data_IF_254652917132
#
_entry.id   IF_254652917132
#
_cell.length_a   1.000
_cell.length_b   1.000
_cell.length_c   1.000
_cell.angle_alpha   90.00
_cell.angle_beta   90.00
_cell.angle_gamma   90.00
#
_symmetry.space_group_name_H-M   'P 1'
#
loop_
_entity.id
_entity.type
_entity.pdbx_description
1 polymer ?
#
# COMPACT_ATOMS: atom_id res chain seq x y z
N UNK A 1 9.04 6.64 16.47
CA UNK A 1 10.46 6.48 14.90
C UNK A 1 10.86 7.85 14.56
N UNK A 2 12.36 7.59 14.86
CA UNK A 2 12.98 8.58 14.23
C UNK A 2 13.16 8.47 12.69
N UNK A 3 13.32 10.01 12.44
CA UNK A 3 13.32 10.98 10.64
C UNK A 3 14.21 9.31 10.26
N UNK A 4 15.60 8.86 10.21
CA UNK A 4 16.18 7.71 9.24
C UNK A 4 15.08 6.74 8.86
N UNK A 5 14.51 5.98 10.37
CA UNK A 5 13.60 4.76 10.02
C UNK A 5 12.17 5.10 9.36
N UNK A 6 11.76 6.55 9.49
CA UNK A 6 10.49 7.02 8.48
C UNK A 6 10.79 7.06 6.69
N UNK A 7 12.33 7.21 6.60
CA UNK A 7 12.87 7.61 5.25
C UNK A 7 12.67 6.29 4.80
N UNK A 8 13.34 5.50 5.51
CA UNK A 8 13.44 4.15 5.01
C UNK A 8 12.47 3.27 4.67
N UNK A 9 11.27 3.39 5.64
CA UNK A 9 10.10 3.14 5.26
C UNK A 9 9.10 3.96 4.05
N UNK A 10 9.41 5.06 3.91
CA UNK A 10 9.09 5.82 2.26
C UNK A 10 9.88 5.21 1.32
N UNK A 11 11.36 4.76 1.60
CA UNK A 11 11.95 4.68 0.24
C UNK A 11 11.34 2.64 -0.06
N UNK A 12 11.28 2.15 0.95
CA UNK A 12 10.62 0.58 0.86
C UNK A 12 9.33 0.98 0.15
N UNK A 13 8.20 1.81 0.50
CA UNK A 13 7.06 1.86 0.15
C UNK A 13 7.24 2.31 -1.57
N UNK A 14 7.72 2.98 -1.72
CA UNK A 14 8.04 4.00 -2.98
C UNK A 14 8.37 2.39 -3.73
N UNK A 15 9.40 1.51 -3.87
CA UNK A 15 10.08 0.77 -4.24
C UNK A 15 9.32 -0.43 -4.32
N UNK A 16 8.14 -0.86 -3.93
CA UNK A 16 7.27 -1.98 -3.41
C UNK A 16 6.07 -1.33 -4.83
N UNK A 17 5.50 0.04 -4.06
CA UNK A 17 4.65 0.33 -4.71
C UNK A 17 4.98 0.65 -5.80
N UNK A 18 5.67 1.16 -6.52
CA UNK A 18 6.58 1.51 -7.94
C UNK A 18 6.29 -0.11 -8.65
N UNK A 19 6.62 -1.15 -8.61
CA UNK A 19 6.71 -2.63 -9.10
C UNK A 19 5.73 -2.52 -9.50
N UNK A 20 4.50 -2.55 -8.84
CA UNK A 20 2.56 -3.11 -8.55
C UNK A 20 2.18 -1.92 -9.40
N UNK A 21 2.47 -0.81 -9.16
CA UNK A 21 1.55 0.16 -10.09
C UNK A 21 2.10 0.02 -11.98
N UNK A 22 3.50 0.14 -12.07
CA UNK A 22 4.20 -0.21 -13.74
C UNK A 22 3.40 -1.41 -14.14
N UNK A 23 3.77 -2.97 -13.20
CA UNK A 23 3.08 -3.93 -13.66
C UNK A 23 1.43 -3.72 -13.68
N UNK A 24 0.50 -3.40 -13.09
CA UNK A 24 -0.70 -2.86 -13.34
C UNK A 24 -1.29 -2.57 -14.40
N UNK A 25 -0.10 -1.28 -14.24
CA UNK A 25 -0.58 -0.27 -15.54
C UNK A 25 -0.08 -1.18 -16.92
N UNK A 26 1.08 -1.78 -17.25
CA UNK A 26 1.17 -2.56 -18.35
C UNK A 26 -0.03 -3.45 -18.48
N UNK A 27 -0.35 -4.25 -17.93
CA UNK A 27 -1.24 -4.93 -17.93
C UNK A 27 -2.65 -4.47 -18.68
N UNK A 28 -2.97 -3.34 -18.11
CA UNK A 28 -4.31 -2.13 -18.62
C UNK A 28 -3.72 -1.80 -20.18
N UNK A 29 -2.68 -1.48 -20.49
CA UNK A 29 -1.82 -0.97 -22.09
C UNK A 29 -2.19 -2.21 -22.34
N UNK A 30 -1.69 -3.45 -22.43
CA UNK A 30 -1.48 -4.70 -23.33
C UNK A 30 -2.34 -5.62 -22.63
N UNK A 31 -3.68 -5.09 -22.07
CA UNK A 31 -4.95 -5.91 -21.55
C UNK A 31 -5.58 -7.31 -22.59
N UNK A 32 -5.73 -7.36 -24.07
CA UNK A 32 -5.44 -8.43 -24.96
C UNK A 32 -4.33 -9.39 -24.72
N UNK A 33 -3.31 -9.11 -24.51
CA UNK A 33 -2.27 -9.50 -24.29
C UNK A 33 -2.06 -10.46 -22.93
N UNK A 34 -2.64 -9.79 -22.14
CA UNK A 34 -2.64 -10.01 -20.70
C UNK A 34 -4.08 -10.95 -20.34
N UNK A 35 -5.22 -10.91 -21.16
CA UNK A 35 -6.33 -11.41 -21.30
C UNK A 35 -5.70 -13.32 -21.40
N UNK A 36 -5.38 -12.95 -22.61
CA UNK A 36 -4.73 -14.78 -23.58
C UNK A 36 -3.76 -15.09 -22.56
N UNK A 37 -2.65 -14.58 -22.13
CA UNK A 37 -2.14 -14.82 -21.24
C UNK A 37 -2.16 -16.12 -19.76
N UNK A 38 -3.02 -14.86 -19.02
CA UNK A 38 -4.14 -15.58 -18.64
C UNK A 38 -4.44 -16.52 -18.82
N UNK A 39 -5.12 -16.45 -19.72
CA UNK A 39 -6.43 -17.91 -20.25
C UNK A 39 -5.80 -19.21 -20.46
N UNK A 40 -4.54 -18.84 -20.75
CA UNK A 40 -3.58 -20.03 -20.84
C UNK A 40 -3.16 -20.48 -19.74
N UNK A 41 -2.97 -19.77 -18.82
CA UNK A 41 -3.35 -20.77 -17.44
C UNK A 41 -4.35 -21.12 -16.39
N UNK A 42 -5.55 -20.49 -17.37
CA UNK A 42 -6.84 -21.18 -16.77
C UNK A 42 -7.45 -20.13 -16.04
N UNK A 43 -7.01 -18.81 -16.56
CA UNK A 43 -7.45 -17.53 -15.13
C UNK A 43 -8.67 -17.27 -16.35
N UNK A 44 -10.09 -16.73 -15.63
CA UNK A 44 -11.24 -16.31 -15.96
C UNK A 44 -10.58 -14.83 -16.42
N UNK A 45 -11.52 -13.86 -17.47
CA UNK A 45 -11.13 -12.55 -17.65
C UNK A 45 -11.76 -11.64 -16.22
N UNK A 46 -13.05 -12.23 -15.38
CA UNK A 46 -13.12 -12.07 -14.25
C UNK A 46 -12.17 -11.78 -13.40
N UNK A 47 -11.50 -12.69 -12.61
CA UNK A 47 -10.74 -12.65 -11.66
C UNK A 47 -9.35 -12.19 -12.24
N UNK A 48 -9.01 -11.95 -13.17
CA UNK A 48 -8.10 -11.30 -13.55
C UNK A 48 -8.32 -9.69 -13.24
N UNK A 49 -9.19 -8.68 -14.05
CA UNK A 49 -9.82 -7.54 -13.80
C UNK A 49 -9.57 -7.84 -12.32
N UNK A 50 -10.42 -8.62 -11.76
CA UNK A 50 -10.42 -7.93 -9.96
C UNK A 50 -9.22 -7.83 -9.65
N UNK A 51 -8.20 -8.94 -10.21
CA UNK A 51 -6.63 -8.76 -9.77
C UNK A 51 -5.77 -7.63 -9.67
N UNK A 52 -6.43 -7.18 -11.43
CA UNK A 52 -5.18 -5.95 -11.94
C UNK A 52 -6.05 -4.94 -10.79
N UNK A 53 -7.40 -4.69 -10.95
CA UNK A 53 -7.74 -3.62 -9.81
C UNK A 53 -6.71 -3.62 -8.32
N UNK A 54 -6.91 -4.58 -7.99
CA UNK A 54 -6.47 -4.98 -6.37
C UNK A 54 -4.69 -4.20 -6.45
N UNK A 55 -4.06 -4.94 -7.53
CA UNK A 55 -2.67 -4.81 -7.67
C UNK A 55 -2.36 -2.60 -7.75
N UNK A 56 -3.30 -2.08 -8.63
CA UNK A 56 -3.06 -0.69 -9.03
C UNK A 56 -3.49 0.12 -7.60
N UNK A 57 -4.84 -0.19 -6.83
CA UNK A 57 -5.28 0.25 -5.58
C UNK A 57 -4.38 0.12 -4.52
N UNK A 58 -4.12 -1.31 -4.90
CA UNK A 58 -3.45 -0.92 -3.46
C UNK A 58 -1.57 -0.54 -3.54
N UNK A 59 -0.90 -0.77 -4.77
CA UNK A 59 0.08 0.12 -5.34
C UNK A 59 0.01 1.74 -4.70
N UNK A 60 -1.07 2.24 -5.06
CA UNK A 60 -1.48 3.44 -4.88
C UNK A 60 -1.84 3.76 -3.72
N UNK A 61 -2.36 2.97 -2.84
CA UNK A 61 -2.22 2.92 -1.47
C UNK A 61 -1.11 3.19 -0.29
N UNK A 62 -0.11 2.46 -1.55
CA UNK A 62 1.43 2.27 -0.65
C UNK A 62 1.93 3.66 -0.99
N UNK A 63 2.08 3.56 -2.02
CA UNK A 63 2.79 5.35 -2.54
C UNK A 63 2.05 6.37 -2.03
N UNK A 64 1.38 6.33 -1.42
CA UNK A 64 0.42 7.91 -1.16
C UNK A 64 0.57 7.61 0.26
N UNK A 65 0.49 6.28 0.99
CA UNK A 65 0.77 6.48 2.40
C UNK A 65 -0.81 6.57 3.07
N UNK A 66 -1.95 6.16 2.16
CA UNK A 66 -3.32 6.45 2.91
C UNK A 66 -3.84 4.86 2.80
N UNK A 67 -4.73 4.73 4.01
CA UNK A 67 -5.09 3.59 4.50
C UNK A 67 -3.81 2.31 4.34
N UNK A 68 -2.65 2.08 4.54
CA UNK A 68 -1.92 1.50 3.85
C UNK A 68 -1.72 0.32 4.43
N UNK A 69 -2.44 -0.23 5.47
CA UNK A 69 -2.72 -1.91 5.79
C UNK A 69 -3.40 -2.81 5.06
N UNK A 70 -4.39 -1.66 4.47
CA UNK A 70 -5.84 -2.22 3.48
C UNK A 70 -5.12 -2.57 1.89
N UNK A 71 -4.36 -1.15 1.55
CA UNK A 71 -3.48 -1.44 0.56
C UNK A 71 -2.36 -2.47 0.45
N UNK A 72 -1.68 -3.02 1.64
CA UNK A 72 -0.84 -4.25 1.72
C UNK A 72 -1.81 -5.40 2.03
N UNK A 73 -2.87 -5.48 2.67
CA UNK A 73 -3.46 -6.99 2.72
C UNK A 73 -3.86 -6.90 1.28
N UNK A 74 -4.61 -5.78 0.32
CA UNK A 74 -5.22 -6.07 -1.07
C UNK A 74 -3.58 -6.47 -1.85
N UNK A 75 -2.40 -5.92 -1.85
CA UNK A 75 -1.16 -6.44 -2.60
C UNK A 75 -0.87 -8.01 -2.16
N UNK A 76 -0.86 -8.22 -0.84
CA UNK A 76 -0.54 -10.01 -0.52
C UNK A 76 -1.88 -10.58 -1.23
N UNK A 77 -2.91 -10.23 -1.26
CA UNK A 77 -4.25 -11.30 -1.85
C UNK A 77 -3.61 -11.11 -3.10
N UNK A 78 -3.42 -10.23 -4.16
CA UNK A 78 -3.04 -10.38 -5.05
C UNK A 78 -1.90 -11.30 -5.45
N UNK A 79 -0.54 -10.85 -4.57
CA UNK A 79 0.50 -11.74 -4.92
C UNK A 79 1.07 -12.85 -4.74
N UNK A 80 -0.09 -13.41 -3.74
CA UNK A 80 0.04 -15.36 -3.27
C UNK A 80 -0.45 -15.80 -4.59
N UNK A 81 -1.57 -15.95 -5.09
CA UNK A 81 -2.31 -16.47 -6.30
C UNK A 81 -1.46 -16.05 -7.33
N UNK A 82 -1.00 -14.80 -7.65
CA UNK A 82 -0.34 -14.68 -9.03
C UNK A 82 1.24 -15.93 -8.84
N UNK A 83 1.74 -15.58 -7.80
CA UNK A 83 3.06 -16.49 -7.26
C UNK A 83 2.79 -17.70 -7.74
N UNK A 84 1.65 -18.12 -6.99
CA UNK A 84 1.38 -19.44 -7.22
C UNK A 84 0.97 -20.17 -8.85
N UNK A 85 0.42 -19.38 -8.92
CA UNK A 85 -0.16 -19.75 -10.63
C UNK A 85 0.46 -19.41 -11.86
N UNK A 86 1.29 -18.44 -11.83
CA UNK A 86 2.10 -17.85 -12.71
C UNK A 86 3.66 -18.26 -12.78
N UNK A 87 4.57 -18.37 -11.50
CA UNK A 87 5.87 -18.77 -11.25
C UNK A 87 5.85 -20.40 -10.68
N UNK A 88 5.10 -21.11 -10.78
CA UNK A 88 5.11 -22.24 -10.61
C UNK A 88 6.67 -23.06 -11.11
N UNK A 89 7.12 -22.82 -10.63
CA UNK A 89 8.28 -23.52 -11.07
C UNK A 89 8.67 -25.25 -10.89
N UNK A 90 8.81 -25.52 -10.08
CA UNK A 90 8.29 -26.86 -10.35
C UNK A 90 7.52 -27.69 -11.45
N UNK A 91 6.67 -26.56 -12.23
CA UNK A 91 6.03 -27.68 -13.48
C UNK A 91 6.92 -27.45 -14.01
N UNK A 92 8.37 -26.67 -14.96
CA UNK A 92 8.97 -26.16 -15.72
C UNK A 92 9.98 -27.18 -15.67
N UNK A 93 10.85 -27.20 -16.57
CA UNK A 93 12.42 -27.62 -16.48
C UNK A 93 13.70 -26.79 -17.28
N UNK A 94 14.79 -26.93 -16.84
CA UNK A 94 15.98 -26.64 -17.41
C UNK A 94 15.74 -24.83 -17.43
N UNK A 95 16.54 -23.89 -18.09
CA UNK A 95 16.16 -22.59 -18.01
C UNK A 95 15.07 -22.05 -17.53
N UNK A 96 14.02 -22.76 -17.99
CA UNK A 96 12.70 -21.89 -17.56
C UNK A 96 12.13 -22.17 -15.84
N UNK A 97 12.36 -23.33 -15.72
CA UNK A 97 12.40 -23.36 -14.22
C UNK A 97 13.58 -22.64 -13.46
N UNK A 98 14.39 -22.36 -13.77
CA UNK A 98 15.26 -21.52 -13.40
C UNK A 98 14.80 -19.62 -13.33
N UNK A 99 14.19 -19.14 -14.74
CA UNK A 99 13.56 -18.20 -14.33
C UNK A 99 12.28 -17.74 -13.47
N UNK A 100 11.55 -18.89 -13.77
CA UNK A 100 9.96 -19.23 -12.92
C UNK A 100 10.34 -18.74 -11.45
N UNK A 101 11.44 -19.72 -10.90
CA UNK A 101 12.09 -19.69 -9.53
C UNK A 101 12.63 -18.37 -9.52
N UNK A 102 13.62 -17.48 -9.78
CA UNK A 102 13.86 -16.32 -9.62
C UNK A 102 12.55 -15.42 -9.72
N UNK A 103 11.51 -15.54 -10.46
CA UNK A 103 10.21 -15.05 -10.28
C UNK A 103 9.45 -15.16 -9.02
N UNK A 104 9.55 -16.65 -8.75
CA UNK A 104 8.69 -16.89 -7.32
C UNK A 104 9.52 -16.07 -5.97
N UNK A 105 10.77 -16.11 -6.19
CA UNK A 105 11.65 -15.78 -5.03
C UNK A 105 11.77 -14.31 -4.92
N UNK A 106 11.54 -13.74 -6.37
CA UNK A 106 11.10 -12.06 -6.25
C UNK A 106 10.15 -11.85 -5.55
N UNK A 107 8.93 -12.49 -6.00
CA UNK A 107 7.74 -12.47 -5.17
C UNK A 107 7.53 -12.37 -3.69
N UNK A 108 8.35 -13.56 -3.11
CA UNK A 108 8.52 -13.99 -1.60
C UNK A 108 8.94 -12.80 -1.24
N UNK A 109 10.45 -11.97 -1.85
CA UNK A 109 11.20 -10.76 -1.30
C UNK A 109 10.29 -9.34 -0.83
N UNK A 110 9.33 -9.09 -2.35
CA UNK A 110 8.33 -8.65 -2.09
C UNK A 110 7.19 -8.46 -1.15
N UNK A 111 6.69 -9.50 -0.87
CA UNK A 111 6.11 -10.28 -0.01
C UNK A 111 6.66 -10.13 2.06
N UNK A 112 7.73 -10.24 2.07
CA UNK A 112 8.53 -10.31 3.09
C UNK A 112 8.58 -8.63 3.33
N UNK A 113 8.63 -7.71 2.40
CA UNK A 113 8.72 -6.25 2.32
C UNK A 113 7.54 -5.54 2.77
N UNK A 114 6.21 -6.08 2.51
CA UNK A 114 4.91 -5.55 2.40
C UNK A 114 4.68 -6.00 3.74
N UNK A 115 5.08 -7.60 4.35
CA UNK A 115 4.76 -7.50 6.24
C UNK A 115 5.77 -6.49 6.46
N UNK A 116 6.54 -6.53 6.42
CA UNK A 116 7.33 -5.06 7.40
C UNK A 116 6.99 -3.92 7.33
N UNK A 117 6.30 -3.73 6.05
CA UNK A 117 5.14 -2.50 6.15
C UNK A 117 4.59 -2.41 6.91
N UNK A 118 3.53 -3.52 6.84
CA UNK A 118 2.20 -4.49 7.77
C UNK A 118 3.03 -3.45 9.35
N UNK A 119 4.03 -4.72 9.71
CA UNK A 119 4.42 -4.08 10.90
C UNK A 119 4.96 -3.27 11.46
N UNK A 120 5.63 -2.41 10.85
CA UNK A 120 6.03 -0.85 11.11
C UNK A 120 5.38 0.05 11.08
N UNK A 121 4.14 -0.27 10.21
CA UNK A 121 3.23 1.20 9.86
C UNK A 121 3.96 2.22 8.77
N UNK A 122 2.95 2.69 8.12
CA UNK A 122 3.44 3.96 7.16
C UNK A 122 3.87 4.40 7.09
N UNK A 123 4.87 4.96 8.43
CA UNK A 123 6.05 5.97 8.47
C UNK A 123 5.38 7.12 8.57
N UNK A 124 6.30 8.46 8.90
CA UNK A 124 6.04 9.46 9.22
C UNK A 124 5.55 10.29 8.18
N UNK A 125 6.26 9.66 7.25
CA UNK A 125 6.04 10.56 5.28
C UNK A 125 5.17 9.79 5.19
N UNK A 126 3.40 9.42 5.47
CA UNK A 126 2.43 8.61 5.15
C UNK A 126 1.55 9.90 4.90
N UNK A 127 0.27 10.03 4.36
CA UNK A 127 -1.04 10.48 4.25
C UNK A 127 -2.16 10.05 5.78
N UNK A 128 -1.39 8.82 6.30
CA UNK A 128 -2.21 8.35 7.45
C UNK A 128 -1.49 8.91 8.73
N UNK A 129 0.26 9.05 8.52
CA UNK A 129 0.64 9.80 9.55
C UNK A 129 0.04 11.13 9.71
N UNK A 130 0.11 11.57 8.62
CA UNK A 130 -0.51 13.49 8.71
C UNK A 130 -2.08 13.24 9.20
N UNK A 131 -2.91 12.51 8.99
CA UNK A 131 -4.25 12.32 9.23
C UNK A 131 -3.89 12.17 10.61
N UNK A 132 -3.78 11.12 11.57
CA UNK A 132 -3.58 11.13 12.81
C UNK A 132 -2.73 12.40 13.69
N UNK A 133 -1.85 13.04 13.14
CA UNK A 133 -1.30 14.15 14.13
C UNK A 133 -2.48 15.78 13.79
N UNK A 134 -3.07 15.47 12.63
CA UNK A 134 -4.39 16.38 12.35
C UNK A 134 -5.65 16.10 13.62
N UNK A 135 -6.04 14.72 13.78
CA UNK A 135 -6.96 14.51 14.83
C UNK A 135 -6.26 14.58 16.16
N UNK A 136 -5.10 14.39 16.30
CA UNK A 136 -4.64 14.39 18.21
C UNK A 136 -4.16 16.30 18.23
N UNK A 137 -4.14 17.03 16.96
CA UNK A 137 -4.41 18.80 17.80
C UNK A 137 -5.64 19.10 18.63
N UNK A 138 -5.14 19.46 19.83
CA UNK A 138 -6.41 19.69 20.36
C UNK A 138 -7.09 20.69 19.91
N UNK A 139 -8.27 20.73 20.10
CA UNK A 139 -9.42 22.52 19.85
C UNK A 139 -9.01 23.32 21.04
N UNK A 140 -8.24 24.39 20.57
CA UNK A 140 -7.87 25.37 21.24
C UNK A 140 -9.33 26.32 21.38
N UNK A 141 -9.97 25.92 22.85
CA UNK A 141 -11.33 26.82 23.09
C UNK A 141 -10.32 28.02 23.44
N UNK A 142 -11.07 28.99 22.35
CA UNK A 142 -10.46 29.92 22.70
C UNK A 142 -10.78 30.40 24.71
N UNK A 143 -9.88 31.10 25.33
CA UNK A 143 -10.56 31.85 26.21
C UNK A 143 -11.86 32.03 26.44
N UNK A 144 -12.63 31.92 27.43
CA UNK A 144 -13.76 32.66 27.91
C UNK A 144 -13.84 33.84 27.95
N UNK A 145 -14.08 34.79 27.58
CA UNK A 145 -14.18 36.08 27.75
C UNK A 145 -14.44 36.12 28.93
N UNK A 146 -13.51 36.25 30.09
CA UNK A 146 -13.96 36.79 31.62
C UNK A 146 -15.03 37.52 31.88
N UNK A 147 -15.80 37.51 32.38
CA UNK A 147 -17.10 38.24 32.53
C UNK A 147 -16.60 39.22 33.19
N UNK A 148 -16.50 40.28 32.79
CA UNK A 148 -16.17 41.71 33.95
C UNK A 148 -17.16 41.70 34.25
N UNK A 149 -17.39 41.52 35.75
CA UNK A 149 -18.29 42.07 37.14
C UNK A 149 -18.57 43.68 37.01
N UNK A 150 -19.50 44.23 36.91
CA UNK A 150 -20.06 45.33 37.03
C UNK A 150 -20.09 46.24 38.63
N UNK A 151 -19.29 47.12 38.50
CA UNK A 151 -18.62 47.52 39.84
C UNK A 151 -20.52 48.11 40.80
N UNK A 152 -19.67 47.41 41.61
CA UNK A 152 -20.86 48.10 42.97
C UNK A 152 -20.64 49.38 42.85
N UNK A 153 -21.46 50.41 42.35
CA UNK A 153 -21.46 51.79 42.96
C UNK A 153 -21.93 51.46 44.46
N UNK A 154 -21.02 51.76 45.56
CA UNK A 154 -21.92 52.22 47.04
C UNK A 154 -21.38 53.89 46.81
N UNK A 155 -22.36 54.59 47.07
CA UNK A 155 -22.38 56.21 47.33
C UNK A 155 -22.80 56.11 48.79
N UNK A 156 -22.11 57.24 49.36
CA UNK A 156 -22.73 57.89 50.14
C UNK A 156 -22.14 59.00 50.75
#
# INVERSE_FOLDING_TARGET
>A
MDKKSSAALLAGRLGIGLIFLVSGLGKLASWQGTVAFASAKGVPVIPLAGATALEILGALSLLVGWKTRWGVAALVVFLVPVTLVFHAFWAYQGAEAQLQAVHFLKNVAIGGGLLTVLGAGPGAFSADARRSRRAAKPVTHAPEAEAVAPGSKRGA
#
